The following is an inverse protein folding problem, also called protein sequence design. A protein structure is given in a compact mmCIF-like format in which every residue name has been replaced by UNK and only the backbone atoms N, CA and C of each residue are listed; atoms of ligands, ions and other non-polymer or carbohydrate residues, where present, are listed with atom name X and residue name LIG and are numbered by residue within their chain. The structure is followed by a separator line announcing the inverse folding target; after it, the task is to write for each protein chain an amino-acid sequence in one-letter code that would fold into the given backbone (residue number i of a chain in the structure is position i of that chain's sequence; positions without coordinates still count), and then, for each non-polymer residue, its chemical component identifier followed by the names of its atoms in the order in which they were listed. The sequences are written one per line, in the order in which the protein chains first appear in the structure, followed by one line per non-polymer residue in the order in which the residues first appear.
data_IF_790764035438
#
_entry.id   IF_790764035438
#
_cell.length_a   1.000
_cell.length_b   1.000
_cell.length_c   1.000
_cell.angle_alpha   90.00
_cell.angle_beta   90.00
_cell.angle_gamma   90.00
#
_symmetry.space_group_name_H-M   'P 1'
#
loop_
_entity.id
_entity.type
_entity.pdbx_description
1 polymer ?
#
# COMPACT_ATOMS: atom_id res chain seq x y z
N UNK A 1 -11.19 4.87 7.90
CA UNK A 1 -9.33 4.76 6.72
C UNK A 1 -10.33 4.23 5.21
N UNK A 2 -9.44 5.52 4.54
CA UNK A 2 -9.51 5.16 3.08
C UNK A 2 -9.02 3.91 2.22
N UNK A 3 -10.19 3.08 1.56
CA UNK A 3 -9.60 2.41 0.75
C UNK A 3 -9.37 3.03 -0.85
N UNK A 4 -8.07 2.80 -1.16
CA UNK A 4 -7.78 3.64 -2.44
C UNK A 4 -7.88 2.53 -3.90
N UNK A 5 -7.72 1.17 -3.47
CA UNK A 5 -8.56 -0.12 -4.51
C UNK A 5 -8.30 -1.03 -3.93
N UNK A 6 -9.02 -1.78 -4.86
CA UNK A 6 -9.29 -3.35 -3.98
C UNK A 6 -9.10 -4.45 -5.65
N UNK A 7 -7.98 -4.93 -5.25
CA UNK A 7 -7.53 -6.02 -6.71
C UNK A 7 -7.33 -7.45 -6.55
N UNK A 8 -8.37 -8.22 -6.87
CA UNK A 8 -8.42 -9.54 -6.18
C UNK A 8 -8.83 -9.70 -5.11
N UNK A 9 -8.16 -10.57 -4.21
CA UNK A 9 -8.54 -10.62 -2.76
C UNK A 9 -7.58 -9.01 -1.18
N UNK A 10 -7.11 -8.28 -2.48
CA UNK A 10 -6.06 -7.22 -1.50
C UNK A 10 -7.28 -6.25 -1.18
N UNK A 11 -6.96 -5.36 -0.25
CA UNK A 11 -7.13 -4.27 -0.16
C UNK A 11 -6.02 -3.08 -0.18
N UNK A 12 -6.30 -2.02 -0.94
CA UNK A 12 -4.29 -1.42 -0.51
C UNK A 12 -5.61 -0.07 0.14
N UNK A 13 -5.34 0.89 1.47
CA UNK A 13 -5.42 1.49 1.64
C UNK A 13 -4.45 2.47 2.51
N UNK A 14 -5.11 3.79 2.97
CA UNK A 14 -4.13 4.95 3.79
C UNK A 14 -4.80 4.83 5.30
N UNK A 15 -3.76 5.27 6.25
CA UNK A 15 -4.37 5.61 7.55
C UNK A 15 -4.55 7.25 7.82
N UNK A 16 -5.40 7.71 8.61
CA UNK A 16 -5.32 8.94 8.29
C UNK A 16 -3.97 9.54 9.05
N UNK A 17 -3.79 8.74 9.95
CA UNK A 17 -2.11 9.30 10.75
C UNK A 17 -0.90 9.20 9.94
N UNK A 18 -1.15 8.43 8.82
CA UNK A 18 0.47 8.71 7.82
C UNK A 18 0.59 9.66 7.08
N UNK A 19 0.34 10.57 7.36
CA UNK A 19 1.01 12.13 6.50
C UNK A 19 2.23 12.68 6.99
N UNK A 20 2.72 12.24 7.83
CA UNK A 20 4.12 12.74 8.92
C UNK A 20 5.48 11.45 8.04
N UNK A 21 5.06 10.39 7.41
CA UNK A 21 5.44 9.80 7.12
C UNK A 21 5.53 9.94 5.30
N UNK A 22 7.00 9.71 4.68
CA UNK A 22 7.22 9.81 3.01
C UNK A 22 5.68 8.43 2.37
N UNK A 23 5.29 8.87 1.29
CA UNK A 23 4.19 7.99 0.80
C UNK A 23 4.33 6.54 1.33
N UNK A 24 3.37 6.08 1.26
CA UNK A 24 3.56 4.33 1.36
C UNK A 24 1.75 3.93 1.26
N UNK A 25 1.85 2.50 1.18
CA UNK A 25 0.29 1.77 1.13
C UNK A 25 0.22 0.97 1.99
N UNK A 26 -0.87 0.43 2.76
CA UNK A 26 -0.78 -0.40 3.22
C UNK A 26 -1.99 -1.70 2.66
N UNK A 27 -1.77 -2.63 2.61
CA UNK A 27 -1.87 -3.85 2.14
C UNK A 27 -2.62 -5.09 2.90
N UNK A 28 -4.04 -5.67 2.79
CA UNK A 28 -4.84 -6.27 3.49
C UNK A 28 -5.05 -7.32 2.86
N UNK A 29 -4.88 -8.57 3.31
CA UNK A 29 -5.84 -9.97 2.66
C UNK A 29 -5.97 -10.75 4.13
N UNK A 30 -7.48 -10.79 4.34
CA UNK A 30 -7.99 -11.44 5.65
C UNK A 30 -7.35 -10.48 6.99
N UNK A 31 -6.46 -11.18 7.93
CA UNK A 31 -6.25 -10.57 8.66
C UNK A 31 -4.18 -10.26 8.71
N UNK A 32 -3.89 -10.16 7.46
CA UNK A 32 -2.44 -9.83 7.30
C UNK A 32 -2.60 -8.49 6.64
N UNK A 33 -1.90 -7.70 7.13
CA UNK A 33 -1.68 -6.12 6.77
C UNK A 33 -0.23 -6.15 6.87
N UNK A 34 0.02 -5.84 5.65
CA UNK A 34 1.67 -5.53 4.62
C UNK A 34 1.50 -3.83 4.35
N UNK A 35 2.62 -3.14 4.89
CA UNK A 35 3.26 -1.65 4.70
C UNK A 35 4.04 -1.63 3.84
N UNK A 36 3.97 -0.85 2.39
CA UNK A 36 5.18 -0.73 1.60
C UNK A 36 5.27 0.91 1.45
N UNK A 37 6.62 0.93 0.82
CA UNK A 37 7.04 2.38 0.46
C UNK A 37 6.64 2.51 -1.10
N UNK A 38 6.41 3.55 -1.43
CA UNK A 38 6.02 4.09 -2.41
C UNK A 38 7.09 4.98 -3.56
N UNK A 39 7.91 5.45 -2.73
CA UNK A 39 8.92 5.91 -3.64
C UNK A 39 10.14 5.57 -3.08
N UNK A 40 10.98 5.25 -3.09
CA UNK A 40 10.99 3.41 -4.73
C UNK A 40 10.16 2.52 -4.04
N UNK A 41 9.19 2.06 -4.49
CA UNK A 41 8.26 0.65 -4.10
C UNK A 41 9.48 -0.29 -3.26
N UNK A 42 8.83 -0.17 -2.23
CA UNK A 42 9.37 -1.11 -1.19
C UNK A 42 8.90 -1.69 0.12
N UNK A 43 9.55 -2.65 0.33
CA UNK A 43 8.46 -3.20 1.43
C UNK A 43 8.71 -2.72 2.91
N UNK A 44 8.09 -2.54 3.71
CA UNK A 44 8.69 -2.17 5.07
C UNK A 44 8.13 -2.81 5.94
N UNK A 45 6.56 -3.32 6.11
CA UNK A 45 6.66 -4.61 6.92
C UNK A 45 5.54 -5.65 6.37
N UNK A 46 6.30 -6.54 6.54
CA UNK A 46 5.45 -7.84 5.56
C UNK A 46 4.53 -8.25 6.67
N UNK A 47 3.99 -8.01 7.49
CA UNK A 47 2.56 -8.15 8.01
C UNK A 47 2.15 -9.44 8.19
N UNK A 48 3.43 -10.72 7.96
CA UNK A 48 2.64 -12.28 8.14
C UNK A 48 2.55 -12.78 6.69
N UNK A 49 2.39 -11.79 5.67
CA UNK A 49 3.00 -12.76 4.42
C UNK A 49 3.93 -13.62 4.30
N UNK A 50 3.58 -14.26 3.30
CA UNK A 50 5.15 -15.01 2.67
C UNK A 50 5.56 -14.18 2.21
N UNK A 51 7.12 -14.80 1.91
CA UNK A 51 7.99 -13.92 0.50
C UNK A 51 7.37 -14.26 -0.81
N UNK A 52 6.21 -15.22 -1.31
CA UNK A 52 5.89 -15.49 -2.10
C UNK A 52 4.47 -14.55 -2.43
N UNK A 53 3.99 -14.20 -1.78
CA UNK A 53 2.68 -13.18 -1.81
C UNK A 53 3.27 -12.00 -2.06
N UNK A 54 4.18 -11.69 -0.79
CA UNK A 54 4.85 -10.41 -0.88
C UNK A 54 5.37 -10.01 -2.30
N UNK A 55 6.39 -10.80 -2.97
CA UNK A 55 6.85 -10.43 -4.60
C UNK A 55 5.37 -9.98 -5.29
N UNK A 56 4.40 -11.19 -5.07
CA UNK A 56 3.39 -10.82 -6.00
C UNK A 56 2.64 -9.09 -5.82
N UNK A 57 2.38 -9.10 -4.42
CA UNK A 57 2.09 -7.72 -3.75
C UNK A 57 2.77 -6.42 -4.17
N UNK A 58 4.08 -6.94 -4.71
CA UNK A 58 4.73 -5.94 -4.52
C UNK A 58 4.87 -5.36 -6.59
N UNK A 59 4.32 -6.56 -7.12
CA UNK A 59 4.39 -6.35 -8.35
C UNK A 59 3.28 -6.01 -8.86
N UNK A 60 1.82 -5.69 -7.97
CA UNK A 60 0.74 -5.27 -8.20
C UNK A 60 0.90 -3.66 -7.54
N UNK A 61 1.48 -3.16 -6.49
CA UNK A 61 1.95 -1.75 -6.09
C UNK A 61 2.82 -0.70 -7.48
N UNK A 62 3.88 -2.01 -7.80
CA UNK A 62 4.54 -1.13 -9.18
C UNK A 62 3.31 -0.74 -9.91
N UNK A 63 2.80 -1.55 -10.73
CA UNK A 63 2.19 -1.57 -11.89
C UNK A 63 0.77 -0.23 -11.56
N UNK A 64 0.47 -0.30 -9.88
CA UNK A 64 -0.67 0.57 -9.92
C UNK A 64 0.33 2.10 -9.27
N UNK A 65 1.67 1.71 -9.27
CA UNK A 65 2.12 3.07 -8.53
C UNK A 65 1.79 4.51 -8.48
N UNK A 66 1.84 5.20 -9.73
CA UNK A 66 1.51 6.10 -9.80
C UNK A 66 -0.06 6.14 -9.50
N UNK A 67 -0.81 6.06 -9.65
CA UNK A 67 -2.86 5.92 -8.89
C UNK A 67 -2.06 6.25 -7.11
N UNK A 68 -1.37 4.90 -6.90
CA UNK A 68 -1.58 5.07 -5.50
C UNK A 68 -0.55 6.25 -5.49
N UNK A 69 0.44 7.21 -5.96
CA UNK A 69 1.00 8.62 -5.54
C UNK A 69 0.14 9.48 -5.60
N UNK A 70 -0.99 9.39 -6.47
CA UNK A 70 -2.11 10.18 -7.35
C UNK A 70 -3.18 10.08 -5.45
N UNK A 71 -3.79 9.56 -5.44
CA UNK A 71 -4.06 9.02 -4.30
C UNK A 71 -3.42 9.18 -3.23
N UNK A 72 -2.31 9.29 -2.57
CA UNK A 72 -1.81 9.64 -1.54
C UNK A 72 -1.58 11.42 -1.26
N UNK A 73 -1.38 11.92 -2.58
CA UNK A 73 -1.39 12.92 -2.89
C UNK A 73 -2.69 13.74 -2.70
N UNK A 74 -3.48 13.40 -3.35
CA UNK A 74 -5.05 13.72 -3.04
C UNK A 74 -5.76 13.38 -1.36
N UNK A 75 -5.28 12.25 -1.12
CA UNK A 75 -6.01 12.31 0.27
C UNK A 75 -5.25 12.84 1.49
N UNK A 76 -3.89 13.84 1.52
CA UNK A 76 -3.01 14.09 2.32
C UNK A 76 -2.78 15.77 1.65
N UNK A 77 -2.92 16.12 1.01
CA UNK A 77 -3.60 17.37 0.40
C UNK A 77 -4.17 18.43 1.30
N UNK A 78 -3.60 19.58 1.34
CA UNK A 78 -4.47 20.72 2.07
C UNK A 78 -5.39 21.41 1.33
#
# INVERSE_FOLDING_TARGET
MPTVKIIGPYRFFFYSGDRDEPPHIHVERDNHIAKYWLQPVRLQNSGRFKRKELNRILKLIEENQTEFLEGWDEYFSE
#
